data_IF_905562319496
#
_entry.id   IF_905562319496
#
_cell.length_a   1.000
_cell.length_b   1.000
_cell.length_c   1.000
_cell.angle_alpha   90.00
_cell.angle_beta   90.00
_cell.angle_gamma   90.00
#
_symmetry.space_group_name_H-M   'P 1'
#
loop_
_entity.id
_entity.type
_entity.pdbx_description
1 polymer ?
#
# COMPACT_ATOMS: atom_id res chain seq x y z
N UNK A 1 -5.14 -26.66 22.74
CA UNK A 1 -4.95 -24.96 22.88
C UNK A 1 -3.96 -25.02 21.29
N UNK A 2 -3.86 -24.34 20.99
CA UNK A 2 -2.81 -23.73 19.58
C UNK A 2 -1.56 -23.04 20.10
N UNK A 3 -0.45 -22.96 20.35
CA UNK A 3 0.73 -22.34 21.18
C UNK A 3 0.08 -20.63 20.95
N UNK A 4 0.46 -19.68 21.47
CA UNK A 4 0.47 -18.52 20.92
C UNK A 4 0.97 -18.22 19.44
N UNK A 5 1.17 -17.46 18.53
CA UNK A 5 2.02 -17.13 17.68
C UNK A 5 3.07 -16.46 17.80
N UNK A 6 4.37 -16.45 18.35
CA UNK A 6 5.37 -16.17 18.78
C UNK A 6 5.81 -14.56 17.63
N UNK A 7 5.31 -15.27 16.19
CA UNK A 7 6.08 -14.48 15.07
C UNK A 7 5.60 -13.22 14.64
N UNK A 8 6.04 -12.40 13.80
CA UNK A 8 5.72 -10.84 13.41
C UNK A 8 4.50 -11.06 12.06
N UNK A 9 3.49 -10.39 12.47
CA UNK A 9 2.20 -10.26 11.47
C UNK A 9 2.71 -10.06 10.42
N UNK A 10 2.74 -10.61 9.38
CA UNK A 10 3.33 -10.12 7.62
C UNK A 10 1.64 -10.31 6.63
N UNK A 11 1.94 -9.23 5.69
CA UNK A 11 0.87 -9.53 4.64
C UNK A 11 2.02 -9.59 3.67
N UNK A 12 0.92 -10.01 2.20
CA UNK A 12 1.09 -9.78 1.03
C UNK A 12 -0.12 -8.97 0.12
N UNK A 13 -0.06 -7.96 -0.67
CA UNK A 13 -1.01 -7.45 -1.09
C UNK A 13 -0.76 -6.60 -2.41
N UNK A 14 -1.76 -5.84 -2.45
CA UNK A 14 -1.32 -4.60 -3.74
C UNK A 14 -1.96 -3.30 -3.42
N UNK A 15 -1.09 -2.40 -3.85
CA UNK A 15 -1.19 -1.20 -2.69
C UNK A 15 -1.66 0.47 -3.30
N UNK A 16 -1.27 -0.54 -5.07
CA UNK A 16 -2.05 0.57 -6.15
C UNK A 16 -2.36 -1.17 -7.16
N UNK A 17 -3.03 -0.42 -7.96
CA UNK A 17 -3.47 -1.18 -9.82
C UNK A 17 -3.35 -0.09 -10.91
N UNK A 18 -3.04 -0.98 -11.83
CA UNK A 18 -2.58 0.39 -12.81
C UNK A 18 -4.10 -0.02 -14.04
N UNK A 19 -3.99 1.33 -14.82
CA UNK A 19 -4.54 1.60 -15.15
C UNK A 19 -6.58 1.75 -14.47
N UNK A 20 -6.29 1.43 -13.48
CA UNK A 20 -7.87 1.41 -12.58
C UNK A 20 -8.05 2.48 -11.98
N UNK A 21 -9.19 3.57 -12.07
CA UNK A 21 -9.15 4.86 -11.83
C UNK A 21 -9.85 4.46 -10.53
N UNK A 22 -9.55 5.52 -9.74
CA UNK A 22 -9.79 5.43 -7.85
C UNK A 22 -11.06 6.21 -7.61
N UNK A 23 -11.66 6.44 -6.48
CA UNK A 23 -12.28 7.55 -6.09
C UNK A 23 -12.18 9.28 -6.11
N UNK A 24 -11.03 9.73 -6.57
CA UNK A 24 -10.55 10.78 -6.73
C UNK A 24 -10.47 10.84 -8.06
N UNK A 25 -10.50 10.28 -9.21
CA UNK A 25 -10.80 10.24 -10.64
C UNK A 25 -9.33 10.47 -10.81
N UNK A 26 -8.26 10.08 -9.97
CA UNK A 26 -6.55 9.47 -10.41
C UNK A 26 -6.72 7.74 -11.48
N UNK A 27 -5.42 7.69 -12.30
CA UNK A 27 -5.20 6.54 -12.87
C UNK A 27 -3.88 6.28 -12.72
N UNK A 28 -3.70 5.14 -12.11
CA UNK A 28 -1.84 5.23 -12.13
C UNK A 28 -1.26 4.18 -13.55
N UNK A 29 -0.66 4.82 -14.24
CA UNK A 29 0.11 3.96 -15.19
C UNK A 29 1.31 3.23 -14.81
N UNK A 30 1.22 1.95 -15.24
CA UNK A 30 2.36 0.93 -15.40
C UNK A 30 3.67 2.03 -15.47
N UNK A 31 4.79 1.91 -14.88
CA UNK A 31 5.90 2.49 -14.64
C UNK A 31 5.99 3.65 -13.63
N UNK A 32 4.70 4.17 -13.70
CA UNK A 32 4.56 5.81 -12.78
C UNK A 32 5.41 5.42 -11.14
N UNK A 33 5.78 4.03 -10.68
CA UNK A 33 6.85 3.84 -9.81
C UNK A 33 8.53 3.63 -10.23
N UNK A 34 8.46 3.65 -11.35
CA UNK A 34 9.84 2.94 -11.98
C UNK A 34 10.67 3.57 -11.05
N UNK A 35 10.94 4.84 -11.26
CA UNK A 35 11.95 6.25 -10.83
C UNK A 35 12.42 5.95 -8.82
N UNK A 36 10.49 5.98 -8.52
CA UNK A 36 10.79 6.06 -7.00
C UNK A 36 11.21 4.40 -6.54
N UNK A 37 10.64 3.53 -7.01
CA UNK A 37 11.79 2.58 -6.62
C UNK A 37 13.45 1.80 -6.41
N UNK A 38 13.95 2.35 -7.94
CA UNK A 38 14.97 2.33 -8.90
C UNK A 38 15.97 3.23 -7.69
N UNK A 39 15.23 4.57 -7.17
CA UNK A 39 16.51 5.64 -6.54
C UNK A 39 15.74 5.43 -5.34
N UNK A 40 15.58 4.63 -4.33
CA UNK A 40 15.10 4.26 -3.37
C UNK A 40 16.23 3.81 -2.54
N UNK A 41 16.77 4.35 -1.32
CA UNK A 41 17.49 3.73 0.02
C UNK A 41 17.24 3.62 0.79
N UNK A 42 16.03 3.91 1.57
CA UNK A 42 15.52 4.16 2.39
C UNK A 42 14.03 2.88 2.66
N UNK A 43 13.39 2.56 4.12
CA UNK A 43 12.74 1.74 3.80
C UNK A 43 11.36 2.77 3.68
N UNK A 44 10.00 1.89 3.11
CA UNK A 44 8.95 2.46 3.15
C UNK A 44 8.04 2.08 4.39
N UNK A 45 7.40 3.22 5.29
CA UNK A 45 7.26 3.21 6.25
C UNK A 45 5.74 2.75 6.00
N UNK A 46 4.92 2.04 7.04
CA UNK A 46 3.96 0.98 6.87
C UNK A 46 3.04 1.79 8.05
N UNK A 47 2.12 2.75 7.43
CA UNK A 47 1.31 3.73 8.41
C UNK A 47 -0.20 3.53 8.26
N UNK A 48 -1.02 3.15 9.55
CA UNK A 48 -2.11 3.08 9.70
C UNK A 48 -3.12 4.44 9.11
N UNK A 49 -4.28 4.18 8.33
CA UNK A 49 -5.10 5.04 7.45
C UNK A 49 -4.22 6.72 7.12
N UNK A 50 -3.34 6.45 6.35
CA UNK A 50 -2.68 7.32 6.16
C UNK A 50 -1.97 8.42 7.42
N UNK A 51 -2.20 8.05 8.42
CA UNK A 51 -1.48 8.86 9.87
C UNK A 51 0.20 8.88 9.93
N UNK A 52 0.61 9.58 9.64
CA UNK A 52 2.32 9.71 9.70
C UNK A 52 2.99 9.30 11.24
N UNK A 53 1.91 9.77 12.04
CA UNK A 53 1.99 9.82 13.74
C UNK A 53 1.66 8.14 14.28
N UNK A 54 0.83 7.28 13.46
CA UNK A 54 0.80 6.34 13.33
C UNK A 54 1.34 4.72 12.22
N UNK A 55 3.07 4.69 12.47
CA UNK A 55 3.50 4.12 11.99
C UNK A 55 3.37 2.59 12.37
N UNK A 56 2.56 2.10 11.69
CA UNK A 56 2.63 0.61 12.73
C UNK A 56 3.51 -0.68 11.90
N UNK A 57 4.62 -0.56 11.14
CA UNK A 57 5.55 -1.47 10.94
C UNK A 57 6.09 -0.88 9.39
N UNK A 58 6.79 -1.72 8.56
CA UNK A 58 7.46 -1.26 7.41
C UNK A 58 7.38 -2.24 6.49
N UNK A 59 7.19 -1.45 5.15
CA UNK A 59 7.32 -2.56 3.71
C UNK A 59 8.51 -3.57 3.53
N UNK A 60 8.73 -4.35 3.53
CA UNK A 60 9.85 -5.38 3.26
C UNK A 60 10.39 -5.68 1.91
N UNK A 61 9.73 -5.40 1.18
CA UNK A 61 9.69 -5.86 -0.71
C UNK A 61 7.91 -4.63 -0.94
N UNK A 62 8.47 -4.05 -1.83
CA UNK A 62 7.98 -3.00 -2.86
C UNK A 62 8.44 -3.45 -4.49
N UNK A 63 7.32 -3.13 -5.21
CA UNK A 63 7.99 -3.58 -6.56
C UNK A 63 6.79 -3.40 -7.55
N UNK A 64 6.79 -3.00 -8.92
CA UNK A 64 5.91 -3.06 -9.64
C UNK A 64 5.96 -4.70 -10.26
N UNK A 65 4.42 -5.15 -11.01
CA UNK A 65 4.06 -6.03 -12.17
C UNK A 65 3.42 -5.94 -13.30
N UNK A 66 2.84 -6.78 -13.07
CA UNK A 66 1.90 -6.42 -14.95
C UNK A 66 0.27 -5.74 -14.26
N UNK A 67 0.37 -6.10 -12.68
CA UNK A 67 -0.97 -5.80 -12.33
C UNK A 67 -0.75 -4.67 -11.34
N UNK A 68 -0.20 -4.44 -10.92
CA UNK A 68 0.00 -3.18 -10.19
C UNK A 68 1.66 -2.80 -8.95
N UNK A 69 0.82 -2.13 -7.85
CA UNK A 69 2.17 -2.17 -7.01
C UNK A 69 2.08 -2.79 -5.74
N UNK A 70 3.23 -4.32 -6.14
CA UNK A 70 2.99 -5.38 -5.33
C UNK A 70 3.79 -5.19 -3.87
N UNK A 71 3.23 -5.23 -2.92
CA UNK A 71 3.71 -4.93 -1.29
C UNK A 71 4.16 -6.57 -0.59
N UNK A 72 4.98 -6.47 0.27
CA UNK A 72 4.84 -7.21 1.04
C UNK A 72 5.75 -6.63 2.75
N UNK A 73 4.54 -6.90 3.69
CA UNK A 73 4.90 -5.04 4.84
C UNK A 73 4.66 -6.68 6.04
N UNK A 74 5.62 -6.25 7.41
CA UNK A 74 5.64 -6.78 8.64
C UNK A 74 4.90 -5.69 9.71
N UNK A 75 4.28 -5.93 10.56
CA UNK A 75 3.49 -5.00 11.32
C UNK A 75 4.05 -5.43 12.60
N UNK A 76 5.01 -3.80 13.36
CA UNK A 76 5.63 -4.06 14.56
C UNK A 76 4.87 -4.61 15.51
N UNK A 77 3.32 -4.51 15.42
CA UNK A 77 2.78 -4.94 16.40
C UNK A 77 1.62 -6.08 16.18
N UNK A 78 1.71 -6.85 15.97
CA UNK A 78 0.85 -7.96 15.56
C UNK A 78 -0.30 -8.16 16.87
N UNK A 79 -0.27 -7.63 17.90
CA UNK A 79 -1.62 -7.34 19.22
C UNK A 79 -2.41 -6.19 19.32
N UNK A 80 -1.43 -4.96 18.65
CA UNK A 80 -2.14 -3.89 18.62
C UNK A 80 -3.57 -3.83 17.54
N UNK A 81 -4.15 -2.81 17.73
CA UNK A 81 -5.15 -2.32 16.66
C UNK A 81 -5.00 -2.66 15.52
N UNK A 82 -4.21 -2.36 14.85
CA UNK A 82 -4.49 -2.58 13.68
C UNK A 82 -4.37 -4.16 12.94
N UNK A 83 -2.81 -4.97 13.83
CA UNK A 83 -2.71 -5.76 13.60
C UNK A 83 -4.17 -7.00 14.30
N UNK A 84 -4.70 -6.59 15.02
CA UNK A 84 -5.78 -7.08 15.33
C UNK A 84 -7.19 -7.22 14.45
N UNK A 85 -7.04 -5.83 13.51
CA UNK A 85 -8.04 -5.56 12.19
C UNK A 85 -7.93 -6.20 11.35
N UNK A 86 -6.34 -6.13 10.98
CA UNK A 86 -6.06 -7.55 10.17
C UNK A 86 -6.52 -9.00 9.90
N UNK A 87 -6.24 -9.53 10.96
CA UNK A 87 -6.37 -10.83 11.71
C UNK A 87 -7.54 -11.10 11.49
N UNK A 88 -8.69 -10.08 11.71
CA UNK A 88 -9.76 -10.19 11.84
C UNK A 88 -10.82 -10.15 10.52
N UNK A 89 -10.05 -9.61 9.63
CA UNK A 89 -10.64 -9.43 8.33
C UNK A 89 -11.38 -7.92 7.91
N UNK A 90 -11.53 -7.40 9.23
CA UNK A 90 -11.83 -5.83 9.41
C UNK A 90 -11.61 -5.10 8.63
N UNK A 91 -10.15 -4.76 8.34
CA UNK A 91 -9.06 -4.00 7.44
C UNK A 91 -8.14 -5.00 7.00
N UNK A 92 -8.65 -4.82 5.62
CA UNK A 92 -7.60 -5.29 3.97
C UNK A 92 -7.50 -4.30 3.13
N UNK A 93 -7.85 -3.02 2.93
CA UNK A 93 -7.57 -1.99 2.03
C UNK A 93 -6.25 -1.72 2.51
N UNK A 94 -5.46 -1.51 1.17
CA UNK A 94 -4.18 -0.85 1.25
C UNK A 94 -4.36 0.05 -0.11
N UNK A 95 -3.29 1.81 0.48
CA UNK A 95 -3.25 2.77 -0.60
C UNK A 95 -2.20 3.02 0.03
N UNK A 96 -1.43 4.42 -0.80
CA UNK A 96 0.26 4.65 -0.62
C UNK A 96 -0.30 6.55 -0.81
N UNK A 97 0.99 6.62 -0.07
CA UNK A 97 0.87 8.62 -0.05
C UNK A 97 1.90 8.08 -0.83
N UNK A 98 2.08 9.70 -1.51
CA UNK A 98 2.39 9.67 -3.03
C UNK A 98 2.74 11.25 -2.72
N UNK A 99 3.55 11.77 -3.62
CA UNK A 99 3.48 13.20 -4.38
C UNK A 99 3.92 12.99 -5.87
N UNK A 100 2.81 13.77 -7.02
CA UNK A 100 2.60 13.28 -8.31
C UNK A 100 4.25 14.52 -9.20
N UNK A 101 4.71 13.28 -9.69
CA UNK A 101 6.26 14.08 -10.61
C UNK A 101 5.59 14.66 -11.95
N UNK A 102 5.09 13.79 -12.63
CA UNK A 102 4.32 13.71 -13.59
C UNK A 102 3.30 13.45 -13.47
N UNK A 103 2.09 13.97 -14.54
CA UNK A 103 0.86 13.30 -14.64
C UNK A 103 -0.01 14.48 -16.23
N UNK A 104 -1.01 13.84 -16.92
CA UNK A 104 -1.98 14.19 -17.54
C UNK A 104 -3.52 14.16 -17.22
N UNK A 105 -3.94 15.34 -17.48
CA UNK A 105 -5.21 15.93 -17.24
C UNK A 105 -6.32 14.76 -18.64
N UNK A 106 -6.65 14.09 -18.27
CA UNK A 106 -8.19 13.21 -19.29
C UNK A 106 -9.36 14.09 -19.23
N UNK A 107 -10.25 13.53 -19.72
CA UNK A 107 -11.58 13.87 -20.03
C UNK A 107 -12.21 12.46 -18.83
N UNK A 108 -11.30 11.29 -18.65
CA UNK A 108 -11.68 10.41 -17.36
C UNK A 108 -11.05 11.15 -16.11
N UNK A 109 -10.74 12.09 -16.00
CA UNK A 109 -9.52 11.82 -14.51
C UNK A 109 -7.95 12.37 -14.72
N UNK A 110 -7.43 12.00 -14.09
CA UNK A 110 -6.09 12.74 -14.15
C UNK A 110 -5.08 11.16 -14.15
N UNK A 111 -4.23 11.27 -15.35
CA UNK A 111 -3.15 9.54 -14.95
C UNK A 111 -2.26 10.35 -14.28
N UNK A 112 -1.13 9.60 -13.50
CA UNK A 112 -0.32 9.66 -13.10
C UNK A 112 1.13 8.44 -14.27
N UNK A 113 2.04 9.70 -13.93
CA UNK A 113 3.24 9.09 -15.15
C UNK A 113 4.41 8.73 -13.99
N UNK A 114 4.41 9.69 -13.32
CA UNK A 114 5.85 9.27 -12.08
C UNK A 114 5.38 10.13 -11.00
N UNK A 115 5.52 9.47 -9.87
CA UNK A 115 5.00 9.71 -8.61
C UNK A 115 6.30 9.22 -7.68
N UNK A 116 6.56 10.25 -6.67
CA UNK A 116 7.49 9.82 -5.34
C UNK A 116 6.22 9.45 -4.29
N UNK A 117 6.75 7.64 -4.22
CA UNK A 117 6.00 7.29 -3.32
C UNK A 117 6.77 7.14 -1.44
N UNK A 118 5.94 7.52 -1.31
CA UNK A 118 6.06 8.51 0.10
C UNK A 118 5.77 7.27 1.70
N UNK A 119 4.66 6.59 1.31
CA UNK A 119 4.65 5.54 1.99
C UNK A 119 3.79 4.49 1.77
N UNK A 120 3.23 3.45 2.15
CA UNK A 120 2.14 3.04 2.21
C UNK A 120 1.31 2.33 3.57
N UNK A 121 -0.03 2.73 3.26
CA UNK A 121 -1.19 2.38 4.72
C UNK A 121 -2.14 1.30 4.13
N UNK A 122 -2.38 0.64 5.87
CA UNK A 122 -3.46 -0.17 5.75
C UNK A 122 -4.27 0.58 6.48
N UNK A 123 -5.55 0.69 5.36
CA UNK A 123 -6.69 1.57 5.33
C UNK A 123 -7.84 0.82 5.49
N UNK A 124 -8.92 1.53 5.93
CA UNK A 124 -10.10 0.76 5.92
C UNK A 124 -10.79 0.52 4.45
N UNK A 125 -10.85 2.11 3.84
CA UNK A 125 -11.22 2.67 2.84
C UNK A 125 -10.52 2.91 1.35
N UNK A 126 -9.67 2.47 0.83
CA UNK A 126 -8.74 2.80 -0.13
C UNK A 126 -9.62 3.13 -1.56
N UNK A 127 -8.65 3.91 -2.19
CA UNK A 127 -9.29 4.88 -2.95
C UNK A 127 -9.41 3.93 -4.22
N UNK A 128 -8.60 3.22 -4.31
CA UNK A 128 -9.27 1.75 -5.14
C UNK A 128 -9.59 0.69 -4.21
N UNK A 129 -10.96 0.29 -4.94
CA UNK A 129 -11.72 -0.33 -3.86
C UNK A 129 -10.91 -2.11 -3.85
N UNK A 130 -9.84 -2.44 -5.06
CA UNK A 130 -10.13 -3.77 -5.27
C UNK A 130 -8.10 -3.79 -4.90
N UNK A 131 -7.47 -2.50 -4.23
CA UNK A 131 -6.17 -2.76 -3.42
C UNK A 131 -6.19 -3.37 -2.05
N UNK A 132 -6.19 -4.04 -2.10
CA UNK A 132 -6.43 -5.11 -0.63
C UNK A 132 -4.81 -6.27 -0.39
N UNK A 133 -5.10 -6.31 0.78
CA UNK A 133 -4.83 -7.53 1.34
C UNK A 133 -5.05 -8.50 0.89
N UNK A 134 -4.03 -9.90 0.35
CA UNK A 134 -4.38 -10.71 -0.67
C UNK A 134 -3.97 -12.02 0.54
N UNK A 135 -3.01 -11.77 1.06
CA UNK A 135 -2.19 -13.03 1.83
C UNK A 135 -1.87 -12.35 3.54
N UNK A 136 -2.15 -13.34 4.52
CA UNK A 136 -1.39 -12.75 5.68
C UNK A 136 -0.85 -14.27 6.72
N UNK A 137 0.06 -13.99 6.88
CA UNK A 137 0.90 -14.51 7.44
C UNK A 137 1.56 -14.28 9.42
#
# INVERSE_FOLDING_TARGET
MSAPFTGPLRFAGYAALFGRTDAGRDTIRAGAFARTLAERSDPLPLFWQHRADQRIGWVETVAEDERGLRVVATLDNPFGAAGLALKRGTVTGLSFGYRARSSRTTPAGRELLDVELLEVSLVTHPMQHEARVHLVA
#
